data_IF_557340920170
#
_entry.id   IF_557340920170
#
_cell.length_a   1.000
_cell.length_b   1.000
_cell.length_c   1.000
_cell.angle_alpha   90.00
_cell.angle_beta   90.00
_cell.angle_gamma   90.00
#
_symmetry.space_group_name_H-M   'P 1'
#
loop_
_entity.id
_entity.type
_entity.pdbx_description
1 polymer ?
#
# COMPACT_ATOMS: atom_id res chain seq x y z
N UNK A 1 -15.80 6.66 -11.91
CA UNK A 1 -14.43 7.12 -11.87
C UNK A 1 -14.61 7.66 -10.36
N UNK A 2 -13.77 7.14 -9.53
CA UNK A 2 -13.15 7.99 -7.92
C UNK A 2 -12.88 9.16 -8.26
N UNK A 3 -13.26 9.89 -6.72
CA UNK A 3 -12.42 11.41 -7.31
C UNK A 3 -10.71 11.63 -6.91
N UNK A 4 -9.84 11.68 -7.09
CA UNK A 4 -8.77 11.89 -7.15
C UNK A 4 -8.27 12.78 -5.72
N UNK A 5 -9.00 13.31 -5.19
CA UNK A 5 -8.23 14.22 -4.45
C UNK A 5 -8.14 13.06 -2.44
N UNK A 6 -9.42 11.82 -2.99
CA UNK A 6 -9.40 11.23 -1.60
C UNK A 6 -7.73 10.38 -1.58
N UNK A 7 -7.16 10.41 -2.35
CA UNK A 7 -5.42 9.52 -2.59
C UNK A 7 -4.88 10.53 -1.52
N UNK A 8 -4.97 11.97 -1.47
CA UNK A 8 -4.06 12.58 -0.88
C UNK A 8 -4.97 12.45 0.75
N UNK A 9 -5.50 12.08 1.13
CA UNK A 9 -6.20 12.29 2.28
C UNK A 9 -6.13 10.93 2.76
N UNK A 10 -5.96 9.59 2.24
CA UNK A 10 -5.97 8.55 2.48
C UNK A 10 -4.01 8.46 2.48
N UNK A 11 -3.30 8.90 1.90
CA UNK A 11 -1.78 9.13 1.87
C UNK A 11 -1.19 10.04 3.10
N UNK A 12 -2.17 11.29 3.62
CA UNK A 12 -1.86 11.76 4.92
C UNK A 12 -1.89 11.21 5.94
N UNK A 13 -3.53 9.93 6.20
CA UNK A 13 -3.36 8.89 7.64
C UNK A 13 -1.99 8.09 7.64
N UNK A 14 -2.31 7.22 6.36
CA UNK A 14 -1.14 6.50 6.18
C UNK A 14 -0.08 6.91 6.78
N UNK A 15 0.29 7.93 5.85
CA UNK A 15 2.01 8.40 6.82
C UNK A 15 2.07 8.81 7.99
N UNK A 16 0.80 9.46 9.01
CA UNK A 16 1.06 9.82 10.20
C UNK A 16 1.04 8.47 11.19
N UNK A 17 0.34 7.48 10.70
CA UNK A 17 0.34 6.49 11.41
C UNK A 17 1.48 5.85 11.72
N UNK A 18 1.85 5.75 9.92
CA UNK A 18 2.97 4.89 10.00
C UNK A 18 4.20 6.07 10.76
N UNK A 19 4.64 7.15 10.87
CA UNK A 19 5.36 7.83 11.55
C UNK A 19 5.34 7.37 12.73
N UNK A 20 4.21 7.15 13.81
CA UNK A 20 3.72 6.52 14.35
C UNK A 20 4.40 5.25 15.23
N UNK A 21 4.47 4.23 14.35
CA UNK A 21 5.13 3.01 14.55
C UNK A 21 5.97 2.31 13.24
N UNK A 22 6.81 3.20 13.42
CA UNK A 22 8.36 2.73 12.04
C UNK A 22 8.92 1.94 12.24
N UNK A 23 8.44 0.23 13.30
CA UNK A 23 8.61 -0.97 13.04
C UNK A 23 7.99 -2.11 11.96
N UNK A 24 6.90 -1.24 12.02
CA UNK A 24 6.11 -1.70 10.73
C UNK A 24 6.02 -1.78 9.37
N UNK A 25 5.68 -2.42 8.46
CA UNK A 25 6.26 -2.38 7.12
C UNK A 25 4.72 -2.01 6.55
N UNK A 26 4.70 -1.31 5.32
CA UNK A 26 3.72 -0.34 4.80
C UNK A 26 2.55 -1.68 4.60
N UNK A 27 2.78 -3.10 4.50
CA UNK A 27 1.66 -4.57 4.30
C UNK A 27 1.04 -4.74 5.49
N UNK A 28 2.22 -4.93 6.73
CA UNK A 28 1.49 -5.47 8.05
C UNK A 28 0.58 -4.17 8.75
N UNK A 29 1.46 -2.71 8.46
CA UNK A 29 0.04 -1.45 8.78
C UNK A 29 -1.33 -1.73 8.23
N UNK A 30 -1.14 -1.86 6.73
CA UNK A 30 -2.28 -1.68 5.85
C UNK A 30 -3.35 -3.47 6.17
N UNK A 31 -2.67 -4.55 6.79
CA UNK A 31 -3.53 -5.68 7.42
C UNK A 31 -3.90 -5.55 8.42
N UNK A 32 -3.17 -4.87 9.79
CA UNK A 32 -3.22 -4.74 10.99
C UNK A 32 -4.70 -3.83 10.83
N UNK A 33 -4.73 -2.41 10.10
CA UNK A 33 -5.39 -1.96 9.94
C UNK A 33 -7.17 -2.59 9.52
N UNK A 34 -7.12 -3.19 8.48
CA UNK A 34 -8.22 -4.07 7.58
C UNK A 34 -8.70 -4.96 8.55
N UNK A 35 -7.79 -5.77 9.29
CA UNK A 35 -7.81 -7.14 10.20
C UNK A 35 -9.15 -7.92 9.27
N UNK A 36 -8.36 -8.71 8.33
CA UNK A 36 -9.30 -9.42 6.89
C UNK A 36 -9.40 -10.70 8.15
N UNK A 37 -10.54 -11.21 7.42
CA UNK A 37 -11.28 -12.52 7.93
C UNK A 37 -10.27 -13.64 7.34
N UNK A 38 -9.76 -13.16 6.27
CA UNK A 38 -8.92 -14.45 5.69
C UNK A 38 -7.52 -13.94 6.08
N UNK A 39 -6.46 -14.71 5.76
CA UNK A 39 -5.04 -14.43 6.26
C UNK A 39 -4.27 -14.02 4.93
N UNK A 40 -4.11 -12.52 5.13
CA UNK A 40 -3.01 -12.46 3.99
C UNK A 40 -1.53 -12.18 3.92
N UNK A 41 -0.57 -13.36 4.12
CA UNK A 41 0.25 -13.82 4.70
C UNK A 41 1.31 -13.18 3.74
N UNK A 42 1.05 -13.02 2.01
CA UNK A 42 1.97 -12.37 1.26
C UNK A 42 1.63 -10.95 1.05
N UNK A 43 0.82 -10.09 1.74
CA UNK A 43 0.49 -8.57 1.78
C UNK A 43 1.02 -8.56 3.27
N UNK A 44 0.95 -9.05 3.94
CA UNK A 44 1.11 -8.71 5.59
C UNK A 44 3.20 -9.07 5.76
N UNK A 45 3.68 -9.82 4.91
CA UNK A 45 5.09 -10.32 4.65
C UNK A 45 5.92 -9.44 3.91
N UNK A 46 5.64 -8.95 3.40
CA UNK A 46 6.54 -8.05 2.08
C UNK A 46 6.70 -6.71 2.55
N UNK A 47 7.76 -7.16 2.02
CA UNK A 47 9.14 -5.77 2.62
C UNK A 47 8.96 -4.10 1.49
N UNK A 48 9.44 -3.07 2.41
CA UNK A 48 9.03 -2.12 1.52
C UNK A 48 9.47 -2.25 0.52
N UNK A 49 10.83 -2.04 0.13
CA UNK A 49 11.40 -2.01 -0.95
C UNK A 49 11.28 -3.14 -1.70
N UNK A 50 10.77 -4.38 -1.51
CA UNK A 50 9.77 -5.10 -2.52
C UNK A 50 8.52 -4.47 -3.01
N UNK A 51 7.81 -3.97 -2.30
CA UNK A 51 6.28 -3.57 -2.58
C UNK A 51 6.67 -2.11 -3.35
N UNK A 52 7.59 -1.36 -3.13
CA UNK A 52 7.94 -0.33 -4.05
C UNK A 52 8.47 -1.42 -4.94
N UNK A 53 8.72 -1.67 -5.87
CA UNK A 53 9.52 -2.08 -7.20
C UNK A 53 8.43 -3.27 -7.50
N UNK A 54 7.09 -3.62 -6.52
CA UNK A 54 6.11 -4.27 -7.35
C UNK A 54 5.25 -3.22 -8.00
N UNK A 55 4.81 -2.46 -7.13
CA UNK A 55 4.05 -0.77 -7.63
C UNK A 55 4.74 -0.11 -8.70
N UNK A 56 5.78 0.09 -9.01
CA UNK A 56 6.61 0.55 -10.14
C UNK A 56 6.53 -0.26 -11.30
N UNK A 57 6.49 -1.99 -10.92
CA UNK A 57 5.70 -3.03 -12.62
C UNK A 57 5.11 -3.05 -12.31
N UNK A 58 4.07 -2.49 -11.49
CA UNK A 58 2.70 -2.01 -11.45
C UNK A 58 2.10 -1.18 -12.33
N UNK A 59 2.82 -0.19 -12.08
CA UNK A 59 2.46 0.99 -13.21
C UNK A 59 2.60 1.07 -14.53
N UNK A 60 4.45 0.58 -14.94
CA UNK A 60 4.63 0.03 -16.05
C UNK A 60 3.61 -0.77 -16.88
N UNK A 61 3.16 -1.87 -16.30
CA UNK A 61 2.05 -2.73 -16.76
C UNK A 61 0.98 -2.19 -17.28
N UNK A 62 0.41 -1.58 -16.98
CA UNK A 62 -1.02 -0.48 -16.68
C UNK A 62 -0.34 0.74 -17.61
N UNK A 63 0.72 1.57 -17.66
CA UNK A 63 0.61 2.42 -18.64
C UNK A 63 1.25 1.72 -20.16
N UNK A 64 1.15 0.47 -20.47
CA UNK A 64 1.43 -0.14 -21.57
C UNK A 64 -0.05 -1.04 -22.32
N UNK A 65 -1.34 -0.45 -20.66
CA UNK A 65 -2.55 -0.78 -21.43
C UNK A 65 -3.36 0.09 -22.17
N UNK A 66 -2.85 1.77 -21.66
CA UNK A 66 -3.34 3.22 -22.19
C UNK A 66 -2.75 3.70 -23.21
N UNK A 67 -1.47 2.83 -23.97
CA UNK A 67 -0.90 3.24 -25.15
C UNK A 67 -1.12 2.71 -26.20
#
# INVERSE_FOLDING_TARGET
MRAPERIDQVLAVVREVWYRYPDLRLGQLIVNAVQPDEPCSQVYAVEDTVLVRKLESLAKRWGRIDA
#
